data_IF_996755251143
#
_entry.id   IF_996755251143
#
_cell.length_a   1.000
_cell.length_b   1.000
_cell.length_c   1.000
_cell.angle_alpha   90.00
_cell.angle_beta   90.00
_cell.angle_gamma   90.00
#
_symmetry.space_group_name_H-M   'P 1'
#
loop_
_entity.id
_entity.type
_entity.pdbx_description
1 polymer ?
#
# COMPACT_ATOMS: atom_id res chain seq x y z
N UNK A 1 1.65 -1.34 -23.44
CA UNK A 1 0.85 -1.30 -22.77
C UNK A 1 0.50 -0.77 -21.56
N UNK A 2 -0.49 0.06 -21.50
CA UNK A 2 -0.37 1.17 -21.21
C UNK A 2 -0.84 0.97 -19.49
N UNK A 3 -0.49 1.42 -18.51
CA UNK A 3 -0.52 1.43 -17.09
C UNK A 3 -2.19 2.60 -16.81
N UNK A 4 -2.80 2.69 -18.00
CA UNK A 4 -4.08 3.26 -18.24
C UNK A 4 -4.95 2.11 -18.18
N UNK A 5 -4.61 1.00 -18.84
CA UNK A 5 -5.29 -0.22 -18.55
C UNK A 5 -5.15 -1.21 -16.64
N UNK A 6 -4.33 -0.83 -16.31
CA UNK A 6 -4.33 -1.33 -14.74
C UNK A 6 -5.32 -0.72 -13.81
N UNK A 7 -5.75 0.75 -14.57
CA UNK A 7 -7.20 1.44 -13.91
C UNK A 7 -8.47 0.59 -14.72
N UNK A 8 -8.82 0.37 -15.56
CA UNK A 8 -9.47 -0.15 -16.23
C UNK A 8 -9.60 -2.03 -15.95
N UNK A 9 -8.75 -2.51 -16.04
CA UNK A 9 -8.96 -3.82 -15.20
C UNK A 9 -8.52 -4.67 -13.82
N UNK A 10 -8.26 -4.01 -13.10
CA UNK A 10 -8.04 -4.26 -11.59
C UNK A 10 -7.88 -3.60 -11.13
N UNK A 11 -9.22 -2.81 -10.54
CA UNK A 11 -9.33 -1.82 -9.74
C UNK A 11 -10.55 -3.19 -9.01
N UNK A 12 -10.55 -3.04 -7.65
CA UNK A 12 -11.42 -3.67 -6.69
C UNK A 12 -12.31 -3.06 -6.11
N UNK A 13 -13.47 -3.01 -6.05
CA UNK A 13 -14.78 -2.40 -5.39
C UNK A 13 -14.37 -2.69 -3.78
N UNK A 14 -13.35 -3.69 -3.39
CA UNK A 14 -12.63 -3.80 -1.53
C UNK A 14 -11.51 -2.84 -1.89
N UNK A 15 -12.23 -1.54 -0.17
CA UNK A 15 -11.08 -1.52 0.00
C UNK A 15 -10.32 -2.30 1.17
N UNK A 16 -9.37 -2.76 0.20
CA UNK A 16 -8.83 -3.96 1.70
C UNK A 16 -7.74 -4.77 0.18
N UNK A 17 -6.65 -4.98 0.99
CA UNK A 17 -5.40 -6.32 0.40
C UNK A 17 -5.59 -7.24 1.20
N UNK A 18 -5.58 -8.45 0.66
CA UNK A 18 -5.68 -9.85 1.54
C UNK A 18 -4.69 -10.42 1.10
N UNK A 19 -3.99 -11.04 2.20
CA UNK A 19 -2.94 -12.06 2.56
C UNK A 19 -3.80 -13.80 3.04
N UNK A 20 -2.96 -14.41 2.67
CA UNK A 20 -2.95 -15.78 3.42
C UNK A 20 -3.08 -15.63 4.69
N UNK A 21 -4.12 -16.74 5.23
CA UNK A 21 -4.72 -17.05 6.37
C UNK A 21 -5.34 -15.81 7.41
N UNK A 22 -5.88 -15.42 6.75
CA UNK A 22 -7.14 -14.00 6.84
C UNK A 22 -6.12 -13.04 7.72
N UNK A 23 -4.62 -12.27 7.00
CA UNK A 23 -4.00 -11.37 7.19
C UNK A 23 -4.79 -10.48 5.99
N UNK A 24 -5.12 -8.80 6.34
CA UNK A 24 -5.53 -8.03 5.53
C UNK A 24 -4.98 -6.65 5.91
N UNK A 25 -5.06 -5.91 5.11
CA UNK A 25 -4.96 -4.69 5.63
C UNK A 25 -6.08 -3.83 4.58
N UNK A 26 -6.93 -3.09 5.24
CA UNK A 26 -8.21 -2.41 4.79
C UNK A 26 -7.79 -0.67 5.08
N UNK A 27 -8.44 -0.14 4.21
CA UNK A 27 -9.34 1.54 4.47
C UNK A 27 -10.25 1.89 5.29
N UNK A 28 -10.19 2.30 6.07
CA UNK A 28 -11.22 2.82 6.65
C UNK A 28 -11.53 3.84 6.33
N UNK A 29 -13.53 4.35 6.15
CA UNK A 29 -13.70 5.78 5.82
C UNK A 29 -13.53 6.40 7.00
N UNK A 30 -12.51 7.97 6.73
CA UNK A 30 -12.65 8.74 7.96
C UNK A 30 -13.38 9.12 9.17
N UNK A 31 -14.74 9.18 8.93
CA UNK A 31 -15.92 9.48 9.26
C UNK A 31 -16.96 8.22 9.84
N UNK A 32 -16.36 7.01 10.34
CA UNK A 32 -17.08 5.82 10.95
C UNK A 32 -18.40 6.46 11.59
N UNK A 33 -18.32 7.51 12.59
CA UNK A 33 -19.30 8.11 13.59
C UNK A 33 -20.01 9.19 12.87
N UNK A 34 -20.02 9.09 11.77
CA UNK A 34 -20.85 10.44 11.21
C UNK A 34 -21.84 9.47 10.84
N UNK A 35 -21.64 8.82 10.74
CA UNK A 35 -22.81 7.62 9.26
C UNK A 35 -23.57 6.98 10.30
N UNK A 36 -23.76 6.93 11.34
CA UNK A 36 -25.23 6.79 11.58
C UNK A 36 -26.16 8.06 12.19
N UNK A 37 -25.61 9.43 11.69
CA UNK A 37 -26.82 10.40 11.66
C UNK A 37 -27.82 10.86 10.26
N UNK A 38 -26.84 10.57 9.48
CA UNK A 38 -27.20 11.16 7.78
C UNK A 38 -27.48 9.86 7.07
N UNK A 39 -28.61 9.61 6.79
CA UNK A 39 -29.18 8.46 6.27
C UNK A 39 -28.98 8.73 4.44
N UNK A 40 -28.52 7.47 3.89
CA UNK A 40 -28.24 6.63 3.14
C UNK A 40 -27.83 7.51 1.82
N UNK A 41 -27.21 8.64 1.77
CA UNK A 41 -27.21 9.24 0.57
C UNK A 41 -25.22 9.88 0.32
N UNK A 42 -25.16 9.33 1.71
CA UNK A 42 -23.59 10.14 1.82
C UNK A 42 -22.02 9.11 1.50
N UNK A 43 -21.07 8.93 0.30
CA UNK A 43 -20.31 7.94 0.12
C UNK A 43 -19.49 8.44 1.38
N UNK A 44 -19.38 7.50 1.99
CA UNK A 44 -18.26 7.23 2.86
C UNK A 44 -16.48 7.88 2.82
N UNK A 45 -16.50 7.86 1.80
CA UNK A 45 -15.34 8.27 1.18
C UNK A 45 -15.32 9.56 0.24
N UNK A 46 -16.09 10.16 1.03
CA UNK A 46 -16.08 11.31 -0.56
C UNK A 46 -15.18 12.06 -0.32
N UNK A 47 -14.93 12.54 -1.78
CA UNK A 47 -13.70 13.32 -1.82
C UNK A 47 -12.37 12.47 -1.86
N UNK A 48 -12.28 11.06 -1.96
CA UNK A 48 -10.97 10.28 -1.92
C UNK A 48 -11.60 9.58 -2.91
N UNK A 49 -10.08 9.36 -3.82
CA UNK A 49 -10.74 7.85 -4.76
C UNK A 49 -9.02 6.79 -3.95
N UNK A 50 -9.85 5.88 -3.97
CA UNK A 50 -8.86 4.81 -3.44
C UNK A 50 -9.21 3.82 -4.58
N UNK A 51 -7.79 3.08 -4.99
CA UNK A 51 -8.04 1.78 -5.74
C UNK A 51 -7.26 0.87 -5.66
N UNK A 52 -7.85 -0.20 -4.90
CA UNK A 52 -7.21 -1.45 -4.95
C UNK A 52 -6.64 -2.64 -5.86
N UNK A 53 -5.78 -2.90 -5.88
CA UNK A 53 -5.58 -4.07 -6.40
C UNK A 53 -4.64 -5.04 -6.15
N UNK A 54 -5.22 -6.22 -6.26
CA UNK A 54 -4.41 -7.87 -5.36
C UNK A 54 -3.79 -8.52 -6.73
N UNK A 55 -2.42 -8.54 -5.79
CA UNK A 55 -1.28 -8.78 -6.93
C UNK A 55 -0.82 -10.41 -6.79
N UNK A 56 -1.39 -11.25 -5.74
CA UNK A 56 -1.10 -12.40 -5.51
C UNK A 56 -1.80 -13.39 -4.86
N UNK A 57 -3.38 -13.17 -5.65
CA UNK A 57 -4.29 -14.33 -4.86
C UNK A 57 -4.34 -15.60 -6.02
N UNK A 58 -3.60 -15.61 -7.13
CA UNK A 58 -3.66 -17.00 -7.71
C UNK A 58 -4.58 -16.38 -8.71
N UNK A 59 -5.53 -15.10 -9.29
CA UNK A 59 -6.74 -15.20 -9.84
C UNK A 59 -5.75 -14.67 -11.41
N UNK A 60 -7.33 -15.03 -12.65
CA UNK A 60 -6.56 -15.23 -13.75
C UNK A 60 -5.99 -13.55 -14.11
N UNK A 61 -7.09 -12.66 -12.96
CA UNK A 61 -7.35 -11.42 -13.43
C UNK A 61 -6.02 -10.82 -12.50
N UNK A 62 -5.50 -11.19 -11.40
CA UNK A 62 -4.12 -10.86 -11.33
C UNK A 62 -2.92 -11.37 -12.12
N UNK A 63 -3.10 -12.28 -12.96
CA UNK A 63 -2.22 -12.92 -13.67
C UNK A 63 -2.09 -11.27 -15.03
N UNK A 64 -3.47 -11.42 -15.31
CA UNK A 64 -3.43 -10.39 -16.34
C UNK A 64 -2.75 -9.15 -15.92
N UNK A 65 -3.02 -8.42 -14.52
CA UNK A 65 -2.50 -7.71 -13.82
C UNK A 65 -1.05 -7.54 -13.86
N UNK A 66 -0.66 -8.65 -13.26
CA UNK A 66 1.11 -8.69 -13.01
C UNK A 66 1.72 -8.71 -14.67
N UNK A 67 1.34 -9.34 -15.56
CA UNK A 67 1.12 -8.65 -17.10
C UNK A 67 1.32 -7.81 -17.50
N UNK A 68 0.57 -6.73 -17.13
CA UNK A 68 -0.23 -5.54 -17.44
C UNK A 68 0.95 -4.24 -16.44
N UNK A 69 1.70 -4.83 -15.48
CA UNK A 69 2.66 -4.45 -14.69
C UNK A 69 3.87 -4.35 -15.22
N UNK A 70 4.32 -5.49 -16.43
CA UNK A 70 5.50 -5.77 -16.64
C UNK A 70 5.91 -6.97 -15.44
N UNK A 71 5.68 -7.20 -14.72
CA UNK A 71 5.88 -8.20 -14.01
C UNK A 71 6.19 -9.37 -14.55
N UNK A 72 7.53 -10.47 -14.48
CA UNK A 72 6.58 -11.52 -15.32
C UNK A 72 6.08 -12.73 -14.28
N UNK A 73 5.44 -13.54 -14.32
CA UNK A 73 4.84 -15.24 -13.62
C UNK A 73 6.52 -15.78 -13.01
N UNK A 74 6.09 -15.86 -11.41
CA UNK A 74 7.07 -16.38 -11.03
C UNK A 74 8.25 -15.13 -10.32
N UNK A 75 8.04 -13.69 -10.64
CA UNK A 75 9.09 -12.86 -10.04
C UNK A 75 8.67 -12.69 -8.82
N UNK A 76 9.66 -12.18 -7.70
CA UNK A 76 9.20 -11.49 -6.39
C UNK A 76 8.51 -9.94 -6.43
N UNK A 77 7.14 -9.82 -5.78
CA UNK A 77 6.47 -9.01 -6.02
C UNK A 77 5.73 -8.56 -4.93
N UNK A 78 5.03 -7.58 -4.56
CA UNK A 78 4.55 -7.18 -3.33
C UNK A 78 3.01 -7.93 -2.96
N UNK A 79 1.96 -8.17 -2.56
CA UNK A 79 0.31 -8.76 -2.41
C UNK A 79 -0.36 -7.96 -3.06
N UNK A 80 -0.28 -6.66 -2.91
CA UNK A 80 -0.83 -5.38 -3.60
C UNK A 80 -0.49 -3.50 -3.65
N UNK A 81 -1.62 -3.20 -4.23
CA UNK A 81 -1.45 -2.06 -4.62
C UNK A 81 -2.47 -1.50 -4.70
N UNK A 82 -2.11 0.17 -3.58
CA UNK A 82 -3.24 0.71 -3.44
C UNK A 82 -2.82 2.05 -4.23
N UNK A 83 -3.86 2.70 -5.30
CA UNK A 83 -3.77 4.07 -5.54
C UNK A 83 -5.23 4.74 -5.03
N UNK A 84 -4.24 6.09 -4.28
CA UNK A 84 -5.00 7.03 -3.28
C UNK A 84 -4.90 8.39 -3.81
N UNK A 85 -5.85 9.03 -3.64
CA UNK A 85 -5.66 10.74 -4.17
C UNK A 85 -6.97 11.01 -3.45
N UNK A 86 -7.17 12.46 -3.52
CA UNK A 86 -8.10 13.06 -2.51
C UNK A 86 -8.67 14.39 -3.32
N UNK A 87 -9.30 14.68 -3.57
CA UNK A 87 -10.10 15.97 -4.53
C UNK A 87 -9.87 17.45 -3.96
N UNK A 88 -9.38 18.34 -5.39
CA UNK A 88 -8.06 19.31 -4.68
C UNK A 88 -7.60 19.32 -4.13
N UNK A 89 -6.28 18.12 -3.75
CA UNK A 89 -5.01 17.76 -3.67
C UNK A 89 -4.81 17.40 -5.54
N UNK A 90 -3.01 18.32 -5.00
CA UNK A 90 -2.56 17.63 -6.18
C UNK A 90 -1.64 16.14 -6.13
N UNK A 91 -1.93 15.93 -4.74
CA UNK A 91 -1.09 14.97 -4.31
C UNK A 91 -1.81 13.49 -5.17
N UNK A 92 -0.59 12.55 -5.55
CA UNK A 92 -1.14 11.10 -6.11
C UNK A 92 -0.62 10.12 -5.30
N UNK A 93 -1.05 9.23 -5.02
CA UNK A 93 -0.08 8.29 -3.75
C UNK A 93 -0.34 6.55 -4.42
N UNK A 94 1.02 5.96 -4.71
CA UNK A 94 0.77 4.71 -4.87
C UNK A 94 1.49 3.82 -3.36
N UNK A 95 0.65 3.18 -2.93
CA UNK A 95 1.33 2.47 -1.95
C UNK A 95 1.26 0.82 -2.38
N UNK A 96 2.43 0.32 -2.00
CA UNK A 96 2.64 -1.03 -1.96
C UNK A 96 2.45 -1.70 -0.95
N UNK A 97 1.79 -2.37 -0.74
CA UNK A 97 1.46 -3.35 0.42
C UNK A 97 2.22 -5.30 0.42
N UNK A 98 2.55 -5.34 1.15
CA UNK A 98 2.66 -6.65 1.69
C UNK A 98 2.45 -7.19 2.77
N UNK A 99 2.14 -8.57 3.04
CA UNK A 99 1.71 -8.94 3.90
C UNK A 99 1.84 -10.39 4.39
N UNK A 100 2.94 -10.29 5.47
CA UNK A 100 3.42 -11.12 5.94
C UNK A 100 3.31 -12.10 7.39
N UNK A 101 3.30 -12.98 7.26
CA UNK A 101 2.65 -13.52 8.73
C UNK A 101 3.89 -13.68 9.64
N UNK A 102 4.78 -14.33 9.72
CA UNK A 102 5.68 -14.54 10.59
C UNK A 102 7.17 -14.02 10.35
N UNK A 103 7.54 -14.41 8.40
CA UNK A 103 8.87 -14.20 7.73
C UNK A 103 8.62 -13.10 7.36
N UNK A 104 9.85 -11.82 7.24
CA UNK A 104 9.26 -10.76 6.92
C UNK A 104 10.72 -10.36 6.02
N UNK A 105 11.60 -11.32 5.93
CA UNK A 105 13.32 -11.28 5.50
C UNK A 105 13.12 -10.82 3.92
N UNK A 106 12.00 -11.24 3.16
CA UNK A 106 11.83 -10.63 1.66
C UNK A 106 10.97 -9.72 1.42
N UNK A 107 10.30 -9.08 2.30
CA UNK A 107 9.39 -8.13 2.54
C UNK A 107 9.81 -6.79 2.07
N UNK A 108 11.16 -6.41 1.64
CA UNK A 108 11.78 -4.91 1.78
C UNK A 108 12.14 -5.29 -0.12
N UNK A 109 12.45 -6.47 -0.35
CA UNK A 109 13.21 -6.92 -1.58
C UNK A 109 11.74 -6.84 -3.05
N UNK A 110 10.76 -7.48 -2.11
CA UNK A 110 9.25 -7.67 -3.25
C UNK A 110 8.98 -5.81 -3.03
N UNK A 111 8.42 -5.28 -2.31
CA UNK A 111 8.20 -3.75 -2.30
C UNK A 111 9.30 -2.61 -3.26
N UNK A 112 10.19 -2.88 -3.12
CA UNK A 112 11.49 -2.44 -3.92
C UNK A 112 11.59 -2.78 -5.40
N UNK A 113 11.47 -4.30 -5.38
CA UNK A 113 11.27 -4.57 -7.30
C UNK A 113 10.08 -4.32 -7.82
N UNK A 114 9.03 -4.35 -6.56
CA UNK A 114 7.79 -4.06 -7.85
C UNK A 114 7.06 -2.62 -7.77
N UNK A 115 8.19 -1.63 -7.26
CA UNK A 115 8.22 -0.28 -7.41
C UNK A 115 9.01 0.32 -9.00
N UNK A 116 10.05 -0.65 -8.70
CA UNK A 116 11.30 -0.60 -10.11
C UNK A 116 10.35 -0.66 -11.00
N UNK A 117 9.62 -1.66 -11.31
CA UNK A 117 8.79 -2.20 -12.17
C UNK A 117 7.40 -1.24 -12.42
N UNK A 118 7.05 -0.89 -11.91
CA UNK A 118 6.15 0.04 -12.04
C UNK A 118 6.74 1.42 -12.54
N UNK A 119 7.39 2.10 -11.89
CA UNK A 119 8.74 3.41 -12.30
C UNK A 119 8.67 2.74 -13.80
N UNK A 120 9.73 1.64 -14.06
CA UNK A 120 9.95 1.57 -15.00
C UNK A 120 9.13 1.45 -16.18
N UNK A 121 7.93 1.33 -15.95
CA UNK A 121 6.63 0.98 -16.59
C UNK A 121 6.10 2.45 -17.11
N UNK A 122 5.75 3.13 -16.53
CA UNK A 122 5.61 5.05 -16.28
C UNK A 122 7.16 5.30 -17.15
N UNK A 123 8.14 5.16 -16.77
CA UNK A 123 8.65 6.12 -17.49
C UNK A 123 8.77 5.44 -18.99
N UNK A 124 8.61 4.45 -19.64
CA UNK A 124 8.68 4.06 -20.68
C UNK A 124 7.33 4.84 -21.33
N UNK A 125 5.94 4.43 -20.87
CA UNK A 125 5.03 5.05 -21.43
C UNK A 125 4.53 6.27 -21.83
N UNK A 126 4.74 7.30 -20.26
CA UNK A 126 4.75 8.93 -20.40
C UNK A 126 6.10 9.94 -20.74
N UNK A 127 6.73 9.13 -21.64
CA UNK A 127 8.30 9.70 -21.96
C UNK A 127 8.94 10.95 -21.32
N UNK A 128 9.30 11.97 -21.41
CA UNK A 128 10.05 12.67 -21.36
C UNK A 128 8.92 13.75 -20.48
N UNK A 129 7.65 14.25 -20.94
CA UNK A 129 6.59 15.08 -20.66
C UNK A 129 5.89 14.36 -19.41
N UNK A 130 6.30 12.90 -19.36
CA UNK A 130 5.55 12.19 -18.08
C UNK A 130 6.43 12.57 -16.87
N UNK A 131 7.48 12.26 -16.83
CA UNK A 131 8.58 12.32 -15.90
C UNK A 131 8.39 13.21 -14.78
N UNK A 132 7.79 14.37 -15.13
CA UNK A 132 7.80 15.29 -14.53
C UNK A 132 6.11 14.81 -13.31
N UNK A 133 5.66 14.20 -13.89
CA UNK A 133 4.81 13.31 -13.21
C UNK A 133 4.10 12.59 -12.48
N UNK A 134 5.59 11.67 -12.94
CA UNK A 134 6.01 10.46 -12.27
C UNK A 134 6.79 11.23 -11.09
N UNK A 135 7.60 12.07 -11.10
CA UNK A 135 8.20 12.52 -10.24
C UNK A 135 7.12 12.87 -8.44
N UNK A 136 6.37 13.77 -8.82
CA UNK A 136 5.15 14.00 -8.34
C UNK A 136 4.39 12.81 -7.28
N UNK A 137 4.44 11.83 -8.07
CA UNK A 137 3.91 10.22 -7.27
C UNK A 137 4.45 10.35 -5.98
N UNK A 138 3.73 10.47 -4.87
CA UNK A 138 4.02 9.64 -3.54
C UNK A 138 4.23 8.35 -3.66
N UNK A 139 5.52 7.60 -3.37
CA UNK A 139 5.45 6.21 -2.71
C UNK A 139 5.43 5.54 -1.30
N UNK A 140 4.54 5.33 -1.32
CA UNK A 140 4.28 4.74 0.11
C UNK A 140 4.81 2.97 0.31
N UNK A 141 5.09 3.01 1.23
CA UNK A 141 5.39 1.34 1.72
C UNK A 141 4.09 0.76 2.56
N UNK A 142 3.90 -0.60 2.69
CA UNK A 142 2.98 -0.93 4.11
C UNK A 142 3.60 -2.19 4.20
N UNK A 143 4.04 -2.51 5.24
CA UNK A 143 4.27 -3.96 5.55
C UNK A 143 3.37 -4.22 6.60
N UNK A 144 2.18 -4.97 6.51
CA UNK A 144 1.65 -5.98 7.16
C UNK A 144 2.34 -6.90 7.96
N UNK A 145 2.38 -7.39 9.55
CA UNK A 145 2.94 -8.41 9.62
C UNK A 145 2.21 -9.15 11.45
N UNK A 146 2.35 -10.49 10.85
CA UNK A 146 1.43 -11.02 11.87
C UNK A 146 2.21 -12.28 12.80
N UNK A 147 2.99 -12.24 13.81
CA UNK A 147 4.12 -12.98 14.43
C UNK A 147 5.40 -12.59 14.24
N UNK A 148 5.45 -11.79 13.41
CA UNK A 148 7.22 -11.51 13.00
C UNK A 148 8.55 -10.91 14.57
N UNK A 149 9.29 -11.27 14.04
CA UNK A 149 10.39 -10.71 15.35
C UNK A 149 10.57 -9.13 15.24
N UNK A 150 10.40 -8.35 16.29
CA UNK A 150 10.84 -6.85 16.02
C UNK A 150 11.94 -7.08 15.56
N UNK A 151 13.03 -7.41 15.61
CA UNK A 151 14.48 -7.22 15.70
C UNK A 151 14.48 -7.28 13.64
N UNK A 152 13.87 -8.51 12.93
CA UNK A 152 13.86 -9.10 11.69
C UNK A 152 12.94 -7.47 10.88
N UNK A 153 11.50 -7.34 11.66
CA UNK A 153 10.89 -6.31 11.41
C UNK A 153 11.47 -4.77 11.46
N UNK A 154 12.68 -4.61 12.23
CA UNK A 154 13.35 -2.81 12.01
C UNK A 154 14.45 -3.42 10.85
N UNK A 155 14.87 -4.31 10.45
CA UNK A 155 16.08 -4.44 9.48
C UNK A 155 15.17 -4.20 8.09
N UNK A 156 13.66 -4.06 8.19
CA UNK A 156 12.96 -4.54 7.14
C UNK A 156 12.49 -2.86 6.62
N UNK A 157 12.82 -2.57 7.80
CA UNK A 157 12.39 -1.29 8.11
C UNK A 157 13.11 -0.33 7.50
N UNK A 158 14.42 -0.86 7.81
CA UNK A 158 15.67 0.09 7.82
C UNK A 158 15.93 0.01 6.22
N UNK A 159 15.59 -0.93 5.76
CA UNK A 159 16.05 -1.02 4.58
C UNK A 159 15.12 -0.29 3.85
N UNK A 160 13.51 -0.06 3.70
CA UNK A 160 12.64 0.37 3.01
C UNK A 160 12.58 1.92 3.63
N UNK A 161 13.51 2.29 4.51
CA UNK A 161 13.63 3.98 4.49
C UNK A 161 14.53 4.36 3.59
N UNK A 162 15.48 3.79 2.98
CA UNK A 162 16.71 3.51 1.94
C UNK A 162 15.28 4.26 0.22
N UNK A 163 14.35 3.26 0.27
CA UNK A 163 13.48 3.44 -0.64
C UNK A 163 12.42 4.23 -0.87
N UNK A 164 12.04 4.29 0.17
CA UNK A 164 10.26 4.90 0.51
C UNK A 164 10.88 5.96 1.64
N UNK A 165 10.30 7.68 1.43
CA UNK A 165 10.18 8.56 1.76
C UNK A 165 9.12 8.21 3.21
N UNK A 166 7.84 7.26 2.74
CA UNK A 166 6.50 7.01 4.05
C UNK A 166 6.93 5.61 3.67
N UNK A 167 6.77 4.97 4.91
CA UNK A 167 6.80 3.62 4.67
C UNK A 167 6.20 3.66 6.46
N UNK A 168 5.22 2.29 6.33
CA UNK A 168 4.40 1.84 7.77
C UNK A 168 4.63 0.33 8.07
N UNK A 169 4.74 0.10 8.68
CA UNK A 169 4.31 -1.35 9.59
C UNK A 169 2.78 -1.54 10.55
N UNK A 170 2.01 -2.39 9.83
CA UNK A 170 0.90 -2.55 10.53
C UNK A 170 0.20 -4.34 11.48
N UNK A 171 -0.46 -4.59 12.16
CA UNK A 171 -0.82 -5.92 12.37
C UNK A 171 -2.36 -6.09 12.29
N UNK A 172 -2.52 -6.94 12.91
CA UNK A 172 -3.60 -7.48 13.40
C UNK A 172 -4.71 -6.45 13.75
N UNK A 173 -3.77 -5.89 15.22
CA UNK A 173 -4.36 -4.53 15.67
C UNK A 173 -4.82 -3.29 15.13
N UNK A 174 -3.82 -2.59 14.38
CA UNK A 174 -3.31 -1.94 13.23
C UNK A 174 -3.67 -1.83 11.71
N UNK A 175 -4.69 -2.95 11.46
CA UNK A 175 -5.14 -3.28 10.17
C UNK A 175 -5.53 -2.34 9.25
N UNK A 176 -5.73 -1.27 9.52
CA UNK A 176 -6.63 0.49 9.06
C UNK A 176 -5.32 0.93 8.77
N UNK A 177 -4.79 1.16 7.64
CA UNK A 177 -3.87 1.70 7.03
C UNK A 177 -4.51 3.12 6.11
N UNK A 178 -6.02 3.53 6.61
CA UNK A 178 -6.38 4.70 6.19
C UNK A 178 -5.25 5.92 6.07
N UNK A 179 -5.54 5.73 7.89
CA UNK A 179 -4.90 7.56 8.55
C UNK A 179 -3.51 8.20 7.99
N UNK A 180 -2.85 6.54 7.45
CA UNK A 180 -1.35 6.50 6.70
C UNK A 180 -1.11 6.86 5.49
N UNK A 181 -2.45 6.32 4.29
CA UNK A 181 -2.39 6.64 3.49
C UNK A 181 -2.88 8.65 2.95
N UNK A 182 -3.78 8.88 4.22
CA UNK A 182 -4.30 10.24 4.43
C UNK A 182 -3.16 10.91 4.73
N UNK A 183 -1.96 11.03 5.47
CA UNK A 183 -0.78 11.56 5.49
C UNK A 183 -1.15 12.10 7.53
N UNK A 184 -2.38 11.76 8.10
CA UNK A 184 -2.50 11.67 9.41
C UNK A 184 -1.96 10.86 10.54
N UNK A 185 -0.92 10.14 10.44
CA UNK A 185 -0.15 9.07 11.11
C UNK A 185 0.88 9.42 10.58
N UNK A 186 2.08 10.59 11.14
CA UNK A 186 3.17 10.35 10.84
C UNK A 186 4.06 9.10 11.61
N UNK A 187 4.35 8.18 11.13
CA UNK A 187 4.98 6.88 12.06
C UNK A 187 6.11 6.79 10.75
N UNK A 188 6.96 7.82 11.04
CA UNK A 188 8.60 7.25 11.75
C UNK A 188 8.69 6.34 12.51
N UNK A 189 9.05 4.86 11.85
CA UNK A 189 9.04 3.83 13.09
C UNK A 189 8.21 4.11 14.61
N UNK A 190 7.52 3.19 14.80
CA UNK A 190 7.21 2.33 15.97
C UNK A 190 8.21 2.23 16.58
N UNK A 191 9.50 2.76 16.66
CA UNK A 191 10.69 2.18 17.47
C UNK A 191 10.40 3.06 18.66
N UNK A 192 9.85 2.62 19.91
CA UNK A 192 9.83 3.38 21.37
C UNK A 192 8.92 3.66 22.15
N UNK A 193 7.97 2.87 21.66
CA UNK A 193 6.08 2.92 22.55
C UNK A 193 6.32 1.32 23.62
N UNK A 194 7.07 1.24 24.03
CA UNK A 194 7.36 -0.18 25.12
C UNK A 194 8.31 0.72 26.21
N UNK A 195 8.79 1.10 26.44
CA UNK A 195 10.19 1.64 27.35
C UNK A 195 9.92 2.07 28.69
N UNK A 196 8.44 2.76 28.74
CA UNK A 196 8.04 3.79 29.47
C UNK A 196 6.65 3.38 30.18
N UNK A 197 7.09 2.05 31.37
CA UNK A 197 5.96 1.91 31.91
C UNK A 197 6.64 0.49 32.99
N UNK A 198 7.67 1.03 33.96
CA UNK A 198 7.96 -0.13 34.88
C UNK A 198 9.47 0.83 35.51
N UNK A 199 8.28 2.32 36.17
CA UNK A 199 9.22 2.70 37.35
C UNK A 199 8.02 2.78 38.18
N UNK A 200 7.61 2.25 39.47
CA UNK A 200 7.16 2.65 40.46
C UNK A 200 7.43 1.37 41.77
#
# INVERSE_FOLDING_TARGET
MPFTRLLLIGATSSKCINGEKGDKVIIAPKNQKAKAHLGHLDDPYAGEVILCFQLDDGSEQARELLRSLGIRDGDRRCDGIIFYSRDGSPERTICLVELKHSRVEEAADQLIRTRQCIEDLLCKECGEPGKKYIQRLQWKACLYRHGASPDETSKVLKELRHYFKHYYSCDRHSADIGPFLRGESEQRASEGRRARKRER
#
